data_IF_536707171704
#
_entry.id   IF_536707171704
#
_cell.length_a   1.000
_cell.length_b   1.000
_cell.length_c   1.000
_cell.angle_alpha   90.00
_cell.angle_beta   90.00
_cell.angle_gamma   90.00
#
_symmetry.space_group_name_H-M   'P 1'
#
loop_
_entity.id
_entity.type
_entity.pdbx_description
1 polymer ?
#
# COMPACT_ATOMS: atom_id res chain seq x y z
N UNK A 1 -0.75 10.59 -3.06
CA UNK A 1 -1.86 10.57 -2.62
C UNK A 1 -1.98 9.87 -1.49
N UNK A 2 -2.47 10.42 -0.58
CA UNK A 2 -2.91 10.22 0.65
C UNK A 2 -3.65 8.60 0.92
N UNK A 3 -2.68 7.89 2.04
CA UNK A 3 -4.03 6.20 1.78
C UNK A 3 -5.53 5.82 2.85
N UNK A 4 -5.59 6.63 3.11
CA UNK A 4 -6.46 6.83 3.83
C UNK A 4 -7.50 7.22 2.95
N UNK A 5 -7.42 8.61 2.13
CA UNK A 5 -8.27 9.08 1.02
C UNK A 5 -8.34 8.23 -0.55
N UNK A 6 -7.01 7.14 -0.16
CA UNK A 6 -7.58 6.19 -1.22
C UNK A 6 -8.43 5.14 -0.77
N UNK A 7 -8.10 4.14 0.13
CA UNK A 7 -9.30 3.46 0.90
C UNK A 7 -10.72 4.06 1.23
N UNK A 8 -10.86 5.43 1.64
CA UNK A 8 -12.15 5.72 1.67
C UNK A 8 -13.16 6.00 0.09
N UNK A 9 -12.00 6.53 -0.99
CA UNK A 9 -12.72 6.01 -2.10
C UNK A 9 -12.49 4.95 -2.98
N UNK A 10 -11.64 3.86 -2.43
CA UNK A 10 -12.40 2.80 -2.48
C UNK A 10 -13.88 2.04 -2.27
N UNK A 11 -14.11 2.16 -0.80
CA UNK A 11 -14.97 1.94 -0.43
C UNK A 11 -16.18 2.62 -1.53
N UNK A 12 -16.24 3.59 -0.97
CA UNK A 12 -17.38 4.17 -1.83
C UNK A 12 -17.31 4.09 -3.46
N UNK A 13 -16.60 3.90 -4.36
CA UNK A 13 -16.26 2.94 -5.68
C UNK A 13 -17.42 1.63 -5.45
N UNK A 14 -16.77 0.61 -4.32
CA UNK A 14 -17.56 -0.43 -4.27
C UNK A 14 -18.96 -0.96 -4.06
N UNK A 15 -19.41 0.38 -2.94
CA UNK A 15 -20.75 0.77 -2.81
C UNK A 15 -21.70 0.90 -3.82
N UNK A 16 -20.96 1.86 -4.46
CA UNK A 16 -21.35 2.61 -5.66
C UNK A 16 -21.62 1.68 -6.39
N UNK A 17 -20.91 0.44 -7.24
CA UNK A 17 -21.15 -0.55 -8.09
C UNK A 17 -21.66 -1.52 -7.51
N UNK A 18 -21.85 -1.87 -6.22
CA UNK A 18 -22.98 -2.96 -5.66
C UNK A 18 -24.28 -1.85 -5.84
N UNK A 19 -24.68 -1.03 -5.40
CA UNK A 19 -25.56 0.14 -6.03
C UNK A 19 -26.04 -0.36 -7.58
N UNK A 20 -25.12 -0.28 -8.73
CA UNK A 20 -25.34 0.53 -9.62
C UNK A 20 -25.56 -1.22 -10.40
N UNK A 21 -24.92 -1.96 -9.84
CA UNK A 21 -25.27 -4.16 -10.11
C UNK A 21 -26.36 -4.06 -9.57
N UNK A 22 -27.04 -3.49 -8.90
CA UNK A 22 -28.32 -3.57 -8.48
C UNK A 22 -29.57 -2.95 -8.73
N UNK A 23 -29.27 -1.74 -10.00
CA UNK A 23 -29.87 -1.23 -10.87
C UNK A 23 -31.33 0.28 -10.24
N UNK A 24 -30.70 -0.15 -8.91
CA UNK A 24 -31.39 1.50 -8.17
C UNK A 24 -30.32 2.76 -8.13
N UNK A 25 -31.41 3.74 -8.20
CA UNK A 25 -30.76 4.92 -7.68
C UNK A 25 -30.35 4.70 -6.00
N UNK A 26 -29.36 5.90 -5.95
CA UNK A 26 -29.65 6.17 -4.32
C UNK A 26 -30.82 6.10 -3.03
N UNK A 27 -31.90 6.79 -3.67
CA UNK A 27 -32.57 6.48 -2.93
C UNK A 27 -33.30 5.40 -2.42
N UNK A 28 -33.53 4.64 -3.84
CA UNK A 28 -34.12 3.20 -3.85
C UNK A 28 -33.37 2.23 -3.53
N UNK A 29 -32.26 2.40 -3.37
CA UNK A 29 -30.73 1.67 -2.64
C UNK A 29 -31.00 1.86 -0.83
N UNK A 30 -31.03 2.83 -0.38
CA UNK A 30 -31.19 3.35 0.63
C UNK A 30 -32.54 3.11 1.62
N UNK A 31 -33.76 3.09 0.98
CA UNK A 31 -34.69 2.50 0.99
C UNK A 31 -35.15 0.87 1.37
N UNK A 32 -34.27 0.30 0.04
CA UNK A 32 -34.43 -1.51 -0.13
C UNK A 32 -33.52 -1.83 1.48
N UNK A 33 -32.32 -1.45 1.60
CA UNK A 33 -31.05 -1.47 2.71
C UNK A 33 -31.88 -1.55 3.94
N UNK A 34 -32.28 -0.74 4.40
CA UNK A 34 -33.07 -0.05 5.67
C UNK A 34 -34.14 -0.83 5.63
N UNK A 35 -34.99 -1.18 4.59
CA UNK A 35 -35.97 -2.40 4.97
C UNK A 35 -35.39 -3.81 5.29
N UNK A 36 -34.42 -4.51 4.35
CA UNK A 36 -33.94 -5.18 4.99
C UNK A 36 -33.16 -5.60 6.06
N UNK A 37 -32.11 -4.50 6.90
CA UNK A 37 -31.95 -4.74 7.68
C UNK A 37 -32.82 -4.19 8.71
N UNK A 38 -34.00 -3.19 8.78
CA UNK A 38 -34.95 -3.71 9.85
C UNK A 38 -36.05 -4.47 10.16
N UNK A 39 -36.03 -5.61 8.71
CA UNK A 39 -36.83 -7.31 9.07
C UNK A 39 -36.06 -8.06 9.91
N UNK A 40 -34.55 -7.44 9.72
CA UNK A 40 -33.34 -8.48 10.44
C UNK A 40 -33.08 -8.26 11.75
N UNK A 41 -33.45 -6.98 12.42
CA UNK A 41 -33.19 -6.45 13.70
C UNK A 41 -34.11 -6.23 14.69
N UNK A 42 -34.16 -6.78 15.47
CA UNK A 42 -35.41 -6.72 16.88
C UNK A 42 -35.22 -5.91 18.02
N UNK A 43 -33.96 -5.29 17.40
CA UNK A 43 -33.77 -4.22 18.11
C UNK A 43 -33.98 -3.03 17.29
N UNK A 44 -34.66 -1.89 18.61
CA UNK A 44 -35.09 -0.14 18.26
C UNK A 44 -33.88 0.46 18.15
N UNK A 45 -32.77 0.21 17.57
CA UNK A 45 -31.50 1.23 17.13
C UNK A 45 -31.43 1.92 15.49
N UNK A 46 -32.32 2.55 15.45
CA UNK A 46 -32.57 3.37 13.86
C UNK A 46 -31.62 3.87 13.47
N UNK A 47 -30.26 3.34 13.27
CA UNK A 47 -29.67 3.52 12.33
C UNK A 47 -29.58 3.27 11.16
N UNK A 48 -30.44 4.52 10.14
CA UNK A 48 -30.73 4.87 8.81
C UNK A 48 -29.83 4.98 8.09
N UNK A 49 -29.13 4.84 7.29
CA UNK A 49 -28.47 5.17 6.26
C UNK A 49 -29.30 5.87 5.53
N UNK A 50 -29.04 7.55 4.89
CA UNK A 50 -29.96 8.02 4.42
C UNK A 50 -29.15 8.29 3.19
N UNK A 51 -30.29 9.05 1.95
CA UNK A 51 -29.42 9.24 0.46
C UNK A 51 -28.42 10.08 0.52
N UNK A 52 -28.24 11.53 1.26
CA UNK A 52 -27.20 12.14 1.53
C UNK A 52 -25.98 11.30 2.00
N UNK A 53 -26.07 10.65 3.20
CA UNK A 53 -25.07 9.93 4.02
C UNK A 53 -24.55 8.91 3.34
N UNK A 54 -25.08 8.43 1.84
CA UNK A 54 -24.78 7.19 1.04
C UNK A 54 -24.27 7.83 -0.01
N UNK A 55 -24.24 9.31 -0.28
CA UNK A 55 -23.82 10.08 -1.71
C UNK A 55 -22.57 10.52 -1.27
N UNK A 56 -22.25 11.08 0.37
CA UNK A 56 -21.01 11.20 0.92
C UNK A 56 -19.96 10.22 0.96
N UNK A 57 -20.92 8.95 1.04
CA UNK A 57 -19.70 7.59 1.09
C UNK A 57 -19.34 6.86 -0.21
N UNK A 58 -20.26 7.12 -1.46
CA UNK A 58 -20.07 6.74 -2.46
C UNK A 58 -18.71 7.50 -3.33
N UNK A 59 -18.82 8.91 -2.84
CA UNK A 59 -18.23 9.59 -3.50
C UNK A 59 -16.49 10.01 -2.65
N UNK A 60 -16.57 8.80 -1.22
CA UNK A 60 -15.01 8.86 -0.75
C UNK A 60 -14.92 10.64 0.21
N UNK A 61 -16.04 11.04 0.68
CA UNK A 61 -15.98 12.21 1.07
C UNK A 61 -16.10 11.87 3.06
N UNK A 62 -15.10 12.08 3.66
CA UNK A 62 -15.32 12.11 4.78
C UNK A 62 -15.58 13.02 5.91
N UNK A 63 -16.60 13.27 6.25
CA UNK A 63 -17.52 14.50 7.18
C UNK A 63 -16.53 14.68 8.47
N UNK A 64 -16.06 16.16 8.31
CA UNK A 64 -14.98 16.58 9.69
C UNK A 64 -15.55 16.04 11.34
N UNK A 65 -14.66 15.70 11.81
CA UNK A 65 -14.76 14.83 13.46
C UNK A 65 -16.12 13.22 13.86
N UNK A 66 -15.69 12.85 12.17
CA UNK A 66 -16.40 11.41 12.02
C UNK A 66 -15.84 10.54 11.48
N UNK A 67 -15.75 9.23 11.72
CA UNK A 67 -15.22 8.46 11.01
C UNK A 67 -15.79 8.03 9.66
N UNK A 68 -15.34 7.12 8.53
CA UNK A 68 -15.35 7.52 7.10
C UNK A 68 -16.89 6.66 7.36
N UNK A 69 -17.13 5.37 7.73
CA UNK A 69 -18.26 4.84 8.19
C UNK A 69 -18.04 4.71 9.77
N UNK A 70 -19.79 4.75 10.09
CA UNK A 70 -19.56 4.51 12.07
C UNK A 70 -20.17 2.98 11.87
N UNK A 71 -19.87 2.15 13.09
CA UNK A 71 -20.30 1.19 12.94
C UNK A 71 -21.32 0.46 12.69
N UNK A 72 -23.08 1.11 13.13
CA UNK A 72 -23.61 1.08 12.24
C UNK A 72 -23.64 1.16 11.13
N UNK A 73 -23.46 2.18 10.22
CA UNK A 73 -23.35 1.84 8.67
C UNK A 73 -22.09 0.45 7.86
N UNK A 74 -21.22 -0.07 8.86
CA UNK A 74 -20.95 -1.17 8.70
C UNK A 74 -21.48 -2.59 8.93
N UNK A 75 -22.23 -2.53 10.04
CA UNK A 75 -23.41 -3.27 10.16
C UNK A 75 -24.52 -3.43 9.09
N UNK A 76 -24.80 -2.77 8.61
CA UNK A 76 -26.18 -2.26 8.17
C UNK A 76 -25.30 -2.95 6.11
N UNK A 77 -24.26 -2.47 5.68
CA UNK A 77 -23.83 -2.67 4.38
C UNK A 77 -23.48 -4.63 4.65
N UNK A 78 -22.75 -5.10 5.75
CA UNK A 78 -22.20 -6.31 5.98
C UNK A 78 -23.80 -7.16 6.14
N UNK A 79 -24.36 -6.79 6.33
CA UNK A 79 -25.92 -7.70 6.74
C UNK A 79 -26.68 -7.83 5.51
N UNK A 80 -26.48 -6.48 4.71
CA UNK A 80 -27.53 -6.64 3.64
C UNK A 80 -26.71 -7.05 2.06
N UNK A 81 -25.59 -6.63 1.98
CA UNK A 81 -24.93 -6.62 0.66
C UNK A 81 -23.63 -7.12 0.94
N UNK A 82 -23.31 -7.15 1.79
CA UNK A 82 -21.55 -7.63 1.77
C UNK A 82 -21.26 -8.69 2.65
N UNK A 83 -20.67 -9.71 1.84
CA UNK A 83 -20.73 -11.16 2.86
C UNK A 83 -19.44 -10.59 4.14
N UNK A 84 -18.84 -9.85 4.40
CA UNK A 84 -17.51 -9.53 5.28
C UNK A 84 -17.45 -8.38 5.65
N UNK A 85 -16.87 -7.64 6.58
CA UNK A 85 -16.67 -6.58 7.15
C UNK A 85 -15.05 -6.03 6.54
N UNK A 86 -14.64 -7.17 6.11
CA UNK A 86 -13.10 -7.29 5.32
C UNK A 86 -13.43 -6.69 3.83
N UNK A 87 -13.87 -7.48 3.45
CA UNK A 87 -14.85 -7.19 1.91
C UNK A 87 -15.34 -5.86 1.28
N UNK A 88 -16.41 -5.60 2.62
CA UNK A 88 -16.88 -4.13 2.96
C UNK A 88 -15.53 -2.83 2.58
N UNK A 89 -14.28 -3.15 3.75
CA UNK A 89 -13.30 -2.32 3.61
C UNK A 89 -12.17 -2.31 3.06
N UNK A 90 -12.00 -3.55 2.45
CA UNK A 90 -10.84 -3.76 1.07
C UNK A 90 -10.92 -4.36 0.65
N UNK A 91 -12.30 -5.04 0.01
CA UNK A 91 -12.66 -5.72 -1.00
C UNK A 91 -12.21 -7.05 -1.27
N UNK A 92 -12.67 -7.24 -2.43
CA UNK A 92 -11.71 -9.25 -2.52
C UNK A 92 -10.63 -9.02 -2.56
N UNK A 93 -10.04 -10.57 -2.34
CA UNK A 93 -8.78 -11.07 -2.20
C UNK A 93 -7.98 -10.31 -3.30
N UNK A 94 -8.16 -9.80 -4.43
CA UNK A 94 -7.60 -9.54 -5.58
C UNK A 94 -7.45 -8.39 -5.30
N UNK A 95 -8.42 -7.53 -4.54
CA UNK A 95 -7.93 -5.85 -4.41
C UNK A 95 -7.18 -5.87 -3.07
N UNK A 96 -7.42 -6.65 -1.75
CA UNK A 96 -6.36 -6.60 -1.07
C UNK A 96 -5.06 -6.62 -1.27
N UNK A 97 -4.69 -7.72 -2.28
CA UNK A 97 -3.05 -7.98 -2.84
C UNK A 97 -2.92 -6.50 -3.55
N UNK A 98 -3.75 -6.20 -4.64
CA UNK A 98 -3.54 -4.67 -5.21
C UNK A 98 -2.99 -3.76 -3.94
N UNK A 99 -3.96 -3.73 -3.13
CA UNK A 99 -3.30 -2.84 -1.93
C UNK A 99 -2.01 -3.23 -1.15
N UNK A 100 -1.80 -4.20 -1.05
CA UNK A 100 -0.36 -4.55 -0.68
C UNK A 100 0.71 -4.31 -1.50
N UNK A 101 0.71 -4.89 -2.73
CA UNK A 101 1.74 -4.19 -3.98
C UNK A 101 1.76 -3.25 -3.95
N UNK A 102 0.67 -1.71 -3.82
CA UNK A 102 0.96 -0.54 -3.92
C UNK A 102 1.70 -0.32 -2.33
N UNK A 103 1.19 -0.78 -1.35
CA UNK A 103 1.96 -0.10 -0.12
C UNK A 103 3.46 -0.96 0.02
N UNK A 104 3.23 -1.96 -0.43
CA UNK A 104 5.51 -2.57 -0.31
C UNK A 104 5.94 -1.78 -1.50
N UNK A 105 5.42 -1.65 -2.79
CA UNK A 105 5.94 -0.46 -3.32
C UNK A 105 6.42 0.68 -2.83
N UNK A 106 5.47 1.40 -2.30
CA UNK A 106 5.91 2.92 -1.62
C UNK A 106 6.78 2.67 -0.47
N UNK A 107 6.63 1.79 0.21
CA UNK A 107 7.58 1.10 1.52
C UNK A 107 9.29 0.89 0.42
N UNK A 108 9.16 0.20 -0.74
CA UNK A 108 10.43 0.01 -1.56
C UNK A 108 11.01 1.45 -2.14
N UNK A 109 10.15 2.49 -2.43
CA UNK A 109 10.46 3.72 -2.99
C UNK A 109 11.15 4.86 -1.42
N UNK A 110 10.18 4.84 -0.50
CA UNK A 110 10.44 5.49 0.95
C UNK A 110 10.62 6.55 0.42
N UNK A 111 9.97 7.53 -0.06
CA UNK A 111 9.60 8.73 -0.58
C UNK A 111 10.27 9.15 -1.49
N UNK A 112 11.19 8.34 -2.19
CA UNK A 112 11.50 8.56 -3.69
C UNK A 112 10.63 8.87 -5.03
N UNK A 113 10.51 9.84 -5.71
CA UNK A 113 9.76 9.95 -6.74
C UNK A 113 10.28 9.59 -8.18
N UNK A 114 9.57 8.92 -8.81
CA UNK A 114 10.40 8.64 -10.26
C UNK A 114 10.12 9.67 -11.36
N UNK A 115 9.79 10.73 -11.34
CA UNK A 115 9.53 11.84 -12.29
C UNK A 115 7.96 11.69 -12.81
N UNK A 116 7.86 11.70 -14.05
CA UNK A 116 6.83 10.96 -14.73
C UNK A 116 7.51 9.88 -15.63
N UNK A 117 7.17 8.42 -15.13
CA UNK A 117 7.27 6.93 -15.38
C UNK A 117 6.00 6.85 -14.57
N UNK A 118 5.33 5.94 -15.58
CA UNK A 118 3.98 5.62 -15.18
C UNK A 118 4.38 3.68 -14.94
N UNK A 119 3.34 3.92 -13.74
CA UNK A 119 3.69 2.60 -13.29
C UNK A 119 2.36 2.29 -12.33
N UNK A 120 2.24 0.49 -12.46
CA UNK A 120 0.78 -0.07 -12.66
C UNK A 120 0.55 0.27 -10.92
N UNK A 121 1.27 0.60 -10.01
CA UNK A 121 1.40 0.77 -8.66
C UNK A 121 0.24 1.91 -8.42
N UNK A 122 -0.42 2.09 -7.18
CA UNK A 122 -1.07 3.32 -6.37
C UNK A 122 0.09 4.02 -5.89
N UNK A 123 0.68 5.19 -6.38
CA UNK A 123 1.68 6.45 -5.51
C UNK A 123 1.06 6.70 -4.29
N UNK A 124 1.83 5.83 -3.07
CA UNK A 124 1.11 6.38 -1.81
C UNK A 124 2.73 7.33 -1.36
N UNK A 125 1.85 9.19 -1.17
CA UNK A 125 2.65 9.78 -0.37
C UNK A 125 3.01 9.57 0.91
N UNK A 126 4.19 8.51 1.19
CA UNK A 126 5.02 8.26 2.20
C UNK A 126 6.70 9.30 2.44
N UNK A 127 6.62 9.55 3.87
CA UNK A 127 7.67 10.32 4.04
C UNK A 127 9.17 9.52 4.02
N UNK A 128 10.21 9.98 3.58
CA UNK A 128 10.86 9.03 4.72
C UNK A 128 11.32 8.47 5.58
N UNK A 129 11.76 7.17 6.29
CA UNK A 129 11.73 6.84 7.53
C UNK A 129 12.95 5.68 7.51
N UNK A 130 13.68 5.75 8.32
CA UNK A 130 14.83 5.07 8.88
C UNK A 130 14.10 3.33 8.83
N UNK A 131 13.16 3.25 9.81
CA UNK A 131 12.36 2.23 10.10
C UNK A 131 11.93 1.44 8.20
N UNK A 132 11.27 2.39 7.09
CA UNK A 132 10.99 1.77 5.89
C UNK A 132 12.16 1.62 4.70
N UNK A 133 13.41 2.33 5.03
CA UNK A 133 14.13 2.10 4.35
C UNK A 133 15.06 0.87 4.99
N UNK A 134 14.91 0.16 6.43
CA UNK A 134 15.75 -1.02 6.36
C UNK A 134 14.56 -1.86 5.46
N UNK A 135 12.95 -2.01 5.57
CA UNK A 135 11.94 -2.88 4.84
C UNK A 135 12.79 -2.46 3.22
N UNK A 136 12.79 -1.71 2.39
CA UNK A 136 13.27 -1.26 1.28
C UNK A 136 14.38 -1.92 0.69
N UNK A 137 15.71 -1.97 1.85
CA UNK A 137 16.84 -2.34 1.42
C UNK A 137 16.72 -3.87 1.55
N UNK A 138 16.10 -4.69 2.55
CA UNK A 138 15.66 -6.34 2.33
C UNK A 138 14.64 -6.66 0.95
N UNK A 139 13.84 -5.31 0.43
CA UNK A 139 13.03 -6.16 -0.84
C UNK A 139 14.31 -6.21 -1.74
N UNK A 140 15.27 -5.07 -2.02
CA UNK A 140 16.19 -4.73 -2.88
C UNK A 140 16.82 -5.96 -2.92
N UNK A 141 17.31 -6.44 -2.00
CA UNK A 141 18.21 -7.59 -1.29
C UNK A 141 17.75 -9.17 -2.03
N UNK A 142 16.17 -9.26 -1.82
CA UNK A 142 14.85 -9.98 -3.02
C UNK A 142 15.64 -9.79 -3.88
N UNK A 143 15.22 -8.83 -4.59
CA UNK A 143 15.65 -8.45 -6.45
C UNK A 143 16.79 -8.75 -6.75
N UNK A 144 17.96 -8.72 -6.22
CA UNK A 144 18.82 -9.43 -6.39
C UNK A 144 19.50 -11.10 -6.90
N UNK A 145 18.14 -11.62 -6.44
CA UNK A 145 17.60 -13.26 -7.04
C UNK A 145 17.32 -13.23 -8.30
N UNK A 146 17.07 -11.54 -9.03
CA UNK A 146 16.40 -11.61 -10.33
C UNK A 146 18.24 -11.44 -11.18
N UNK A 147 18.36 -12.57 -12.05
CA UNK A 147 19.23 -12.32 -12.86
C UNK A 147 19.69 -11.12 -13.40
N UNK A 148 19.02 -10.26 -14.02
CA UNK A 148 18.90 -9.56 -15.00
C UNK A 148 18.90 -8.04 -13.78
N UNK A 149 18.48 -8.07 -12.65
CA UNK A 149 18.95 -7.14 -11.55
C UNK A 149 19.88 -6.94 -11.17
N UNK A 150 20.83 -8.00 -10.93
CA UNK A 150 22.07 -8.54 -10.17
C UNK A 150 22.57 -7.74 -11.71
N UNK A 151 22.31 -8.09 -12.74
CA UNK A 151 23.84 -7.38 -13.74
C UNK A 151 23.33 -6.16 -13.72
N UNK A 152 22.30 -5.59 -13.73
CA UNK A 152 22.65 -4.14 -13.81
C UNK A 152 22.44 -3.34 -12.82
N UNK A 153 22.29 -3.84 -11.32
CA UNK A 153 23.18 -3.45 -10.37
C UNK A 153 24.46 -3.52 -10.36
N UNK A 154 24.74 -4.32 -10.88
CA UNK A 154 26.63 -4.55 -11.20
C UNK A 154 26.99 -3.52 -11.33
N UNK A 155 26.24 -3.89 -12.80
CA UNK A 155 26.65 -2.01 -13.75
C UNK A 155 26.64 -0.97 -12.97
N UNK A 156 25.83 -0.54 -12.42
CA UNK A 156 25.22 0.78 -11.61
C UNK A 156 26.89 0.74 -10.61
N UNK A 157 27.06 0.03 -9.91
CA UNK A 157 27.68 0.09 -9.10
C UNK A 157 29.46 0.22 -9.23
N UNK A 158 29.54 -0.80 -10.57
CA UNK A 158 30.86 -1.17 -10.23
C UNK A 158 31.56 -0.63 -11.58
N UNK A 159 30.72 -0.74 -12.62
CA UNK A 159 31.22 -0.06 -13.99
C UNK A 159 30.44 0.68 -14.76
N UNK A 160 30.22 2.21 -13.72
CA UNK A 160 29.70 3.44 -14.30
C UNK A 160 30.53 3.94 -15.02
N UNK A 161 30.50 4.37 -16.30
CA UNK A 161 31.66 4.99 -17.32
C UNK A 161 31.72 6.47 -17.35
N UNK A 162 31.02 6.65 -15.88
CA UNK A 162 30.79 8.45 -16.09
C UNK A 162 31.78 8.89 -15.11
N UNK A 163 32.54 7.84 -14.29
CA UNK A 163 33.86 8.69 -13.53
C UNK A 163 35.37 8.19 -14.30
N UNK A 164 35.17 8.00 -15.14
CA UNK A 164 36.61 7.04 -15.92
C UNK A 164 36.41 7.69 -17.46
N UNK A 165 36.66 8.60 -17.71
CA UNK A 165 37.30 9.27 -19.24
C UNK A 165 38.21 8.60 -20.03
N UNK A 166 37.33 7.22 -20.52
CA UNK A 166 38.41 6.15 -21.71
C UNK A 166 38.88 6.51 -22.44
N UNK A 167 39.30 8.16 -22.85
CA UNK A 167 39.84 8.98 -24.09
C UNK A 167 41.16 9.42 -23.49
N UNK A 168 41.35 9.49 -22.26
CA UNK A 168 42.91 9.55 -21.88
C UNK A 168 43.67 8.38 -21.04
N UNK A 169 44.57 7.48 -22.13
CA UNK A 169 45.83 7.04 -22.47
C UNK A 169 46.74 7.56 -21.78
N UNK A 170 47.10 6.22 -20.48
CA UNK A 170 48.13 6.56 -19.57
C UNK A 170 48.26 7.88 -18.57
N UNK A 171 47.98 6.94 -17.22
CA UNK A 171 48.49 7.78 -16.13
C UNK A 171 48.54 6.40 -15.17
N UNK A 172 49.11 6.13 -14.19
CA UNK A 172 49.43 5.44 -13.13
C UNK A 172 48.30 5.70 -12.47
N UNK A 173 48.11 7.50 -12.33
CA UNK A 173 46.85 7.96 -11.47
C UNK A 173 45.49 7.19 -11.69
N UNK A 174 44.87 6.78 -12.83
CA UNK A 174 43.94 6.24 -13.21
C UNK A 174 43.41 5.20 -12.37
N UNK A 175 44.80 3.93 -12.75
CA UNK A 175 44.89 2.56 -11.86
C UNK A 175 44.50 2.95 -10.40
N UNK A 176 44.82 3.79 -9.79
CA UNK A 176 44.88 4.46 -8.10
C UNK A 176 43.66 4.28 -7.94
N UNK A 177 42.91 5.74 -8.93
CA UNK A 177 41.58 5.78 -9.09
C UNK A 177 40.41 5.14 -8.95
N UNK A 178 40.54 4.20 -9.93
CA UNK A 178 39.78 2.85 -9.96
C UNK A 178 39.47 2.02 -9.10
N UNK A 179 41.04 1.87 -8.13
CA UNK A 179 40.85 0.98 -6.93
C UNK A 179 40.43 1.53 -5.43
N UNK A 180 40.41 2.77 -5.54
CA UNK A 180 39.78 3.85 -4.65
C UNK A 180 38.43 3.56 -4.80
N UNK A 181 37.79 3.99 -6.00
CA UNK A 181 36.67 3.99 -6.06
C UNK A 181 35.39 2.32 -6.04
N UNK A 182 36.04 1.62 -6.55
CA UNK A 182 36.02 0.47 -6.03
C UNK A 182 35.63 -0.31 -4.80
N UNK A 183 37.29 0.34 -4.01
CA UNK A 183 36.78 0.26 -2.73
C UNK A 183 35.88 0.81 -1.90
N UNK A 184 35.81 2.10 -2.02
CA UNK A 184 34.98 3.07 -1.85
C UNK A 184 33.48 2.21 -1.87
N UNK A 185 33.02 2.24 -3.16
CA UNK A 185 31.83 1.38 -3.72
C UNK A 185 31.60 0.08 -2.93
N UNK A 186 32.60 -1.07 -2.60
CA UNK A 186 33.25 -2.04 -1.82
C UNK A 186 32.19 -1.99 -0.30
N UNK A 187 32.85 -0.96 0.48
CA UNK A 187 32.77 -0.49 1.88
C UNK A 187 31.15 0.01 1.80
N UNK A 188 30.66 0.94 1.03
CA UNK A 188 29.28 1.33 1.23
C UNK A 188 28.94 0.55 0.84
N UNK A 189 28.68 -0.74 -0.08
CA UNK A 189 27.75 -2.01 0.00
C UNK A 189 27.93 -3.08 0.75
N UNK A 190 28.92 -3.18 1.35
CA UNK A 190 29.13 -4.07 2.85
C UNK A 190 28.21 -3.47 4.13
N UNK A 191 28.16 -2.30 4.22
CA UNK A 191 27.88 -1.57 5.02
C UNK A 191 26.33 -1.59 4.91
N UNK A 192 25.43 -1.16 3.95
CA UNK A 192 24.14 -1.46 2.93
C UNK A 192 23.64 -3.08 3.03
N UNK A 193 24.97 -3.87 2.83
CA UNK A 193 24.58 -5.59 3.06
C UNK A 193 24.10 -5.73 4.51
N UNK A 194 25.10 -5.36 5.41
CA UNK A 194 24.87 -5.99 6.79
C UNK A 194 24.16 -5.09 7.42
N UNK A 195 24.05 -3.85 7.48
CA UNK A 195 23.11 -3.16 8.45
C UNK A 195 21.77 -2.76 7.60
N UNK A 196 21.07 -3.06 6.38
CA UNK A 196 20.21 -2.45 5.86
C UNK A 196 20.18 -0.99 6.14
N UNK A 197 21.29 -0.34 5.80
CA UNK A 197 20.66 0.71 5.70
C UNK A 197 21.39 1.78 4.59
N UNK A 198 21.16 2.75 3.65
CA UNK A 198 21.80 3.58 2.70
C UNK A 198 20.49 3.53 1.85
N UNK A 199 20.54 4.74 1.14
CA UNK A 199 19.35 5.08 0.00
C UNK A 199 20.06 4.70 -1.35
N UNK A 200 19.69 3.45 -1.60
CA UNK A 200 19.84 3.09 -3.09
C UNK A 200 19.20 3.33 -3.94
N UNK A 201 18.17 3.58 -3.95
CA UNK A 201 17.04 3.48 -4.66
C UNK A 201 17.16 5.13 -5.72
N UNK A 202 17.92 6.01 -5.47
CA UNK A 202 18.18 6.96 -6.34
C UNK A 202 19.17 6.38 -7.91
N UNK A 203 20.21 5.80 -7.28
CA UNK A 203 21.27 5.43 -8.35
C UNK A 203 20.71 4.33 -8.68
N UNK A 204 19.73 3.29 -8.41
CA UNK A 204 19.14 2.06 -8.98
C UNK A 204 18.27 2.83 -10.38
N UNK A 205 17.39 3.62 -10.07
CA UNK A 205 16.43 4.79 -10.66
C UNK A 205 17.15 5.82 -11.15
N UNK A 206 18.00 5.64 -11.88
CA UNK A 206 18.91 7.52 -11.95
C UNK A 206 18.74 7.65 -13.34
N UNK A 207 18.28 6.57 -14.56
CA UNK A 207 18.15 6.29 -16.11
C UNK A 207 17.10 5.49 -16.49
N UNK A 208 16.59 5.98 -17.36
CA UNK A 208 14.91 5.23 -18.06
C UNK A 208 15.82 4.19 -18.26
N UNK A 209 16.46 3.14 -18.08
CA UNK A 209 17.02 1.84 -18.93
C UNK A 209 16.94 1.01 -17.06
N UNK A 210 18.05 1.71 -16.06
CA UNK A 210 17.80 1.01 -15.01
C UNK A 210 16.79 0.94 -14.26
N UNK A 211 15.88 2.33 -14.32
CA UNK A 211 14.24 2.30 -14.09
C UNK A 211 13.14 1.64 -14.12
N UNK A 212 13.59 0.79 -15.64
CA UNK A 212 12.84 0.22 -16.48
C UNK A 212 12.79 -1.57 -15.72
N UNK A 213 14.25 -1.32 -15.49
CA UNK A 213 14.38 -3.08 -15.09
C UNK A 213 14.12 -3.32 -13.92
N UNK A 214 14.59 -1.94 -12.84
CA UNK A 214 13.78 -1.84 -11.13
C UNK A 214 12.31 -2.14 -11.08
N UNK A 215 11.56 -1.41 -12.00
CA UNK A 215 9.90 -1.56 -12.20
C UNK A 215 9.70 -3.11 -12.44
N UNK A 216 10.56 -3.43 -13.49
CA UNK A 216 10.35 -4.84 -13.76
C UNK A 216 10.44 -5.69 -12.80
N UNK A 217 11.39 -6.11 -11.91
CA UNK A 217 12.10 -6.18 -11.19
C UNK A 217 11.39 -6.05 -9.89
N UNK A 218 10.46 -5.15 -9.81
CA UNK A 218 9.99 -4.47 -8.16
C UNK A 218 8.56 -5.50 -8.40
N UNK A 219 8.13 -5.10 -9.48
CA UNK A 219 6.53 -5.95 -10.16
C UNK A 219 6.72 -7.51 -9.70
N UNK A 220 7.71 -8.25 -10.32
CA UNK A 220 7.89 -9.59 -9.87
C UNK A 220 7.81 -10.06 -8.78
N UNK A 221 9.02 -9.00 -7.80
CA UNK A 221 9.43 -9.92 -6.28
C UNK A 221 8.17 -9.25 -5.64
N UNK A 222 7.92 -8.30 -5.66
CA UNK A 222 6.39 -7.40 -4.74
C UNK A 222 5.09 -8.84 -5.66
N UNK A 223 5.17 -9.28 -6.18
CA UNK A 223 4.04 -10.19 -6.82
C UNK A 223 4.24 -11.22 -5.94
N UNK A 224 5.54 -11.56 -5.70
CA UNK A 224 5.83 -13.75 -4.79
C UNK A 224 5.40 -12.99 -3.35
N UNK A 225 6.27 -12.04 -2.75
CA UNK A 225 5.71 -11.55 -1.43
C UNK A 225 4.11 -11.63 -1.10
N UNK A 226 3.67 -10.92 -1.61
CA UNK A 226 2.30 -10.79 -1.63
C UNK A 226 1.90 -12.18 -1.55
N UNK A 227 2.20 -13.07 -2.75
CA UNK A 227 0.81 -14.47 -2.71
C UNK A 227 2.03 -15.17 -1.35
N UNK A 228 2.85 -14.79 -1.10
CA UNK A 228 3.75 -15.68 0.27
C UNK A 228 2.91 -15.39 1.42
N UNK A 229 2.60 -13.89 0.98
CA UNK A 229 2.29 -13.93 2.95
C UNK A 229 0.73 -13.16 3.06
N UNK A 230 -0.03 -13.31 1.94
CA UNK A 230 -1.35 -13.04 1.74
C UNK A 230 -1.94 -13.50 3.07
N UNK A 231 -2.11 -15.31 2.65
CA UNK A 231 -3.13 -15.56 3.96
C UNK A 231 -2.58 -15.02 5.64
N UNK A 232 -1.60 -14.77 5.52
CA UNK A 232 -1.26 -14.33 7.03
C UNK A 232 -1.73 -12.83 7.51
N UNK A 233 -1.39 -12.36 6.67
CA UNK A 233 -1.87 -10.70 6.24
C UNK A 233 -3.41 -10.91 6.33
N UNK A 234 -4.15 -11.73 5.75
CA UNK A 234 -5.44 -11.61 5.73
C UNK A 234 -6.21 -12.07 7.30
N UNK A 235 -5.26 -12.91 7.82
CA UNK A 235 -5.88 -13.22 9.13
C UNK A 235 -6.12 -12.66 10.27
N UNK A 236 -4.49 -11.95 9.91
CA UNK A 236 -4.38 -10.68 10.92
C UNK A 236 -5.50 -9.39 10.61
N UNK A 237 -5.41 -9.38 9.73
CA UNK A 237 -6.52 -8.22 9.31
C UNK A 237 -8.36 -8.48 9.58
N UNK A 238 -8.48 -9.89 9.61
CA UNK A 238 -9.79 -10.40 9.86
C UNK A 238 -9.69 -10.27 11.81
N UNK A 239 -8.73 -10.79 12.16
CA UNK A 239 -8.27 -10.92 13.82
C UNK A 239 -8.03 -9.15 14.21
N UNK A 240 -7.70 -8.34 13.09
CA UNK A 240 -7.66 -7.09 14.19
C UNK A 240 -9.83 -6.40 13.90
N UNK A 241 -10.36 -6.62 12.94
CA UNK A 241 -11.72 -6.36 12.70
C UNK A 241 -12.47 -6.85 13.54
N UNK A 242 -12.08 -7.67 14.04
CA UNK A 242 -13.04 -8.56 15.08
C UNK A 242 -13.00 -8.16 16.42
N UNK A 243 -11.59 -7.68 16.68
CA UNK A 243 -11.18 -7.46 18.33
C UNK A 243 -11.58 -5.96 18.31
N UNK A 244 -11.78 -5.07 17.31
CA UNK A 244 -12.65 -3.91 16.55
C UNK A 244 -13.80 -3.97 17.80
N UNK A 245 -14.56 -5.29 17.18
CA UNK A 245 -16.06 -5.30 18.39
C UNK A 245 -15.78 -5.76 19.88
N UNK A 246 -14.36 -5.80 20.35
CA UNK A 246 -14.42 -6.37 21.73
C UNK A 246 -14.56 -4.93 22.33
N UNK A 247 -13.36 -3.98 21.71
CA UNK A 247 -13.19 -2.71 22.67
C UNK A 247 -13.93 -1.96 22.60
N UNK A 248 -15.24 -1.91 21.49
CA UNK A 248 -16.60 -1.00 21.50
C UNK A 248 -17.91 -1.22 22.66
N UNK A 249 -17.44 -2.68 22.95
CA UNK A 249 -18.16 -3.02 23.62
C UNK A 249 -18.13 -3.80 25.64
N UNK A 250 -17.52 -2.55 26.06
CA UNK A 250 -16.84 -2.23 27.91
C UNK A 250 -17.86 -1.10 27.84
N UNK A 251 -18.93 -1.32 28.77
CA UNK A 251 -19.58 -0.17 29.76
C UNK A 251 -19.85 1.33 29.53
N UNK A 252 -20.94 1.65 28.78
CA UNK A 252 -21.72 2.45 29.33
C UNK A 252 -23.23 2.16 30.04
N UNK A 253 -22.90 1.74 31.14
CA UNK A 253 -24.31 1.41 32.17
C UNK A 253 -23.04 1.09 33.15
N UNK A 254 -22.35 1.75 33.82
CA UNK A 254 -22.02 1.82 35.13
C UNK A 254 -21.03 3.58 35.00
N UNK A 255 -22.42 4.64 35.24
CA UNK A 255 -21.85 5.67 35.82
C UNK A 255 -23.38 6.78 35.39
N UNK A 256 -24.36 6.49 37.04
CA UNK A 256 -25.28 6.92 37.56
C UNK A 256 -25.99 5.97 38.14
N UNK A 257 -25.71 5.59 39.51
CA UNK A 257 -26.77 5.74 40.72
C UNK A 257 -26.00 5.93 41.56
N UNK A 258 -26.08 7.37 42.20
CA UNK A 258 -26.32 8.43 43.46
C UNK A 258 -27.14 7.65 44.52
#
# INVERSE_FOLDING_TARGET
>A
MDFKEYIYNEIGKRIKNDRENWGVTQDGYVTRINLDYSADSKNEKSTYLTRERLSNIENGKKQKERNFLSNGEVDIFTKCRFPSRLELLLGTDEEIKKILKSLLFACLMNGHKLGKIETEYQLFDISYSKEIEHLSNIIIKVMLSIPEFAQKFSEIFFYRSDYIDFKTTESHNLVGKRKHHFSETTKELEIWYSENTGNLIPKLTETKQSTKVFLNTASKVLENIVELLFEEVKEKLNDRLRNLEKYEFPNRFQEKKG
#
